data_IF_188482738440
#
_entry.id   IF_188482738440
#
_cell.length_a   1.000
_cell.length_b   1.000
_cell.length_c   1.000
_cell.angle_alpha   90.00
_cell.angle_beta   90.00
_cell.angle_gamma   90.00
#
_symmetry.space_group_name_H-M   'P 1'
#
loop_
_entity.id
_entity.type
_entity.pdbx_description
1 polymer ?
2 non-polymer ?
3 non-polymer ?
4 water ?
#
# COMPACT_ATOMS: atom_id res chain seq x y z
N UNK A 2 -14.65 20.21 4.33
CA UNK A 2 -14.41 18.75 4.21
C UNK A 2 -13.88 18.16 5.52
N UNK A 3 -14.58 17.16 6.04
CA UNK A 3 -14.16 16.52 7.27
C UNK A 3 -13.64 15.11 7.04
N UNK A 4 -13.21 14.47 8.12
CA UNK A 4 -12.68 13.11 8.08
C UNK A 4 -13.66 12.16 7.39
N UNK A 5 -14.91 12.20 7.84
CA UNK A 5 -15.95 11.34 7.28
C UNK A 5 -16.00 11.45 5.76
N UNK A 6 -15.99 12.69 5.26
CA UNK A 6 -16.04 12.96 3.84
C UNK A 6 -14.81 12.43 3.11
N UNK A 7 -13.63 12.60 3.71
CA UNK A 7 -12.38 12.13 3.12
C UNK A 7 -12.39 10.61 3.04
N UNK A 8 -12.93 9.97 4.08
CA UNK A 8 -13.03 8.51 4.11
C UNK A 8 -13.97 8.03 3.00
N UNK A 9 -15.09 8.72 2.81
CA UNK A 9 -16.03 8.33 1.76
C UNK A 9 -15.37 8.44 0.39
N UNK A 10 -14.60 9.50 0.18
CA UNK A 10 -13.90 9.70 -1.09
C UNK A 10 -12.96 8.53 -1.32
N UNK A 11 -12.26 8.12 -0.27
CA UNK A 11 -11.35 6.99 -0.40
C UNK A 11 -12.12 5.72 -0.73
N UNK A 12 -13.27 5.54 -0.10
CA UNK A 12 -14.10 4.35 -0.35
C UNK A 12 -14.55 4.34 -1.80
N UNK A 13 -15.01 5.49 -2.29
CA UNK A 13 -15.48 5.59 -3.67
C UNK A 13 -14.36 5.31 -4.67
N UNK A 14 -13.19 5.92 -4.46
CA UNK A 14 -12.07 5.69 -5.36
C UNK A 14 -11.66 4.22 -5.39
N UNK A 15 -11.61 3.59 -4.22
CA UNK A 15 -11.25 2.19 -4.15
C UNK A 15 -12.31 1.33 -4.86
N UNK A 16 -13.59 1.68 -4.69
CA UNK A 16 -14.66 0.94 -5.34
C UNK A 16 -14.57 1.03 -6.86
N UNK A 17 -14.24 2.21 -7.38
CA UNK A 17 -14.11 2.39 -8.82
C UNK A 17 -12.97 1.52 -9.34
N UNK A 18 -11.85 1.51 -8.63
CA UNK A 18 -10.72 0.70 -9.05
C UNK A 18 -11.07 -0.78 -9.01
N UNK A 19 -11.69 -1.20 -7.91
CA UNK A 19 -12.08 -2.59 -7.74
C UNK A 19 -12.95 -3.10 -8.89
N UNK A 20 -13.98 -2.32 -9.23
CA UNK A 20 -14.89 -2.69 -10.30
C UNK A 20 -14.20 -2.75 -11.66
N UNK A 21 -13.30 -1.81 -11.92
CA UNK A 21 -12.59 -1.76 -13.19
C UNK A 21 -11.62 -2.93 -13.35
N UNK A 22 -10.92 -3.26 -12.27
CA UNK A 22 -9.96 -4.36 -12.30
C UNK A 22 -10.71 -5.68 -12.45
N UNK A 23 -11.83 -5.82 -11.76
CA UNK A 23 -12.63 -7.04 -11.84
C UNK A 23 -13.15 -7.24 -13.26
N UNK A 24 -13.59 -6.15 -13.88
CA UNK A 24 -14.11 -6.22 -15.24
C UNK A 24 -13.03 -6.55 -16.27
N UNK A 25 -11.92 -5.82 -16.22
CA UNK A 25 -10.82 -6.04 -17.16
C UNK A 25 -10.25 -7.45 -17.10
N UNK A 26 -10.47 -8.13 -15.97
CA UNK A 26 -9.96 -9.48 -15.82
C UNK A 26 -11.01 -10.56 -16.07
N UNK A 27 -12.19 -10.15 -16.52
CA UNK A 27 -13.28 -11.08 -16.81
C UNK A 27 -12.80 -12.35 -17.51
N UNK A 28 -12.17 -12.18 -18.67
CA UNK A 28 -11.64 -13.31 -19.42
C UNK A 28 -10.32 -13.74 -18.80
N UNK A 29 -9.28 -12.93 -19.00
CA UNK A 29 -7.95 -13.20 -18.46
C UNK A 29 -7.49 -14.61 -18.81
N UNK A 30 -6.65 -14.71 -19.83
CA UNK A 30 -6.12 -15.99 -20.29
C UNK A 30 -6.25 -17.14 -19.31
N UNK A 31 -5.16 -17.44 -18.61
CA UNK A 31 -5.14 -18.53 -17.65
C UNK A 31 -3.87 -18.43 -16.83
N UNK A 32 -3.04 -17.46 -17.19
CA UNK A 32 -1.78 -17.23 -16.50
C UNK A 32 -1.65 -15.76 -16.14
N UNK A 33 -2.55 -14.95 -16.69
CA UNK A 33 -2.54 -13.52 -16.43
C UNK A 33 -3.63 -13.17 -15.42
N UNK A 34 -4.54 -14.11 -15.19
CA UNK A 34 -5.63 -13.91 -14.25
C UNK A 34 -5.11 -13.57 -12.85
N UNK A 35 -4.02 -14.21 -12.45
CA UNK A 35 -3.44 -13.99 -11.13
C UNK A 35 -3.24 -12.50 -10.83
N UNK A 36 -2.73 -11.76 -11.80
CA UNK A 36 -2.50 -10.33 -11.62
C UNK A 36 -3.79 -9.55 -11.33
N UNK A 37 -4.83 -9.82 -12.11
CA UNK A 37 -6.10 -9.13 -11.92
C UNK A 37 -6.74 -9.43 -10.57
N UNK A 38 -6.65 -10.68 -10.14
CA UNK A 38 -7.21 -11.10 -8.86
C UNK A 38 -6.53 -10.36 -7.70
N UNK A 39 -5.22 -10.15 -7.81
CA UNK A 39 -4.47 -9.46 -6.78
C UNK A 39 -4.92 -8.00 -6.70
N UNK A 40 -5.12 -7.38 -7.87
CA UNK A 40 -5.57 -6.00 -7.93
C UNK A 40 -6.94 -5.83 -7.29
N UNK A 41 -7.84 -6.77 -7.55
CA UNK A 41 -9.18 -6.73 -6.99
C UNK A 41 -9.13 -6.81 -5.46
N UNK A 42 -8.26 -7.67 -4.94
CA UNK A 42 -8.14 -7.82 -3.50
C UNK A 42 -7.55 -6.58 -2.85
N UNK A 43 -6.52 -6.02 -3.48
CA UNK A 43 -5.85 -4.82 -2.98
C UNK A 43 -6.84 -3.66 -2.82
N UNK A 44 -7.51 -3.28 -3.90
CA UNK A 44 -8.46 -2.17 -3.83
C UNK A 44 -9.76 -2.54 -3.12
N UNK A 45 -10.14 -3.82 -3.19
CA UNK A 45 -11.36 -4.28 -2.54
C UNK A 45 -11.29 -4.20 -1.03
N UNK A 46 -10.18 -4.67 -0.47
CA UNK A 46 -9.98 -4.63 0.97
C UNK A 46 -9.92 -3.18 1.45
N UNK A 47 -9.22 -2.34 0.69
CA UNK A 47 -9.11 -0.93 1.06
C UNK A 47 -10.48 -0.26 1.01
N UNK A 48 -11.29 -0.62 0.03
CA UNK A 48 -12.63 -0.05 -0.08
C UNK A 48 -13.40 -0.33 1.21
N UNK A 49 -13.40 -1.59 1.64
CA UNK A 49 -14.09 -1.99 2.86
C UNK A 49 -13.59 -1.19 4.05
N UNK A 50 -12.27 -1.17 4.23
CA UNK A 50 -11.66 -0.44 5.33
C UNK A 50 -12.10 1.03 5.34
N UNK A 51 -12.13 1.67 4.17
CA UNK A 51 -12.53 3.07 4.12
C UNK A 51 -14.02 3.28 4.43
N UNK A 52 -14.88 2.36 3.99
CA UNK A 52 -16.30 2.48 4.29
C UNK A 52 -16.48 2.37 5.81
N UNK A 53 -15.77 1.42 6.41
CA UNK A 53 -15.83 1.19 7.85
C UNK A 53 -15.44 2.45 8.61
N UNK A 54 -14.36 3.09 8.17
CA UNK A 54 -13.91 4.31 8.83
C UNK A 54 -14.89 5.44 8.53
N UNK A 55 -15.42 5.45 7.31
CA UNK A 55 -16.38 6.49 6.93
C UNK A 55 -17.63 6.39 7.80
N UNK A 56 -18.00 5.17 8.19
CA UNK A 56 -19.17 4.96 9.03
C UNK A 56 -18.84 5.22 10.49
N UNK A 57 -17.61 5.65 10.75
CA UNK A 57 -17.19 5.96 12.11
C UNK A 57 -16.72 4.82 13.00
N UNK A 58 -16.38 3.68 12.41
CA UNK A 58 -15.93 2.53 13.19
C UNK A 58 -14.39 2.41 13.18
N UNK A 59 -13.82 1.97 14.30
CA UNK A 59 -12.38 1.81 14.39
C UNK A 59 -11.60 3.05 14.76
N UNK A 60 -12.29 4.08 15.23
CA UNK A 60 -11.64 5.32 15.64
C UNK A 60 -11.19 5.09 17.08
N UNK A 61 -9.98 4.56 17.25
CA UNK A 61 -9.46 4.24 18.57
C UNK A 61 -8.69 5.38 19.26
N UNK A 62 -9.16 5.79 20.45
CA UNK A 62 -8.52 6.86 21.22
C UNK A 62 -7.22 6.37 21.86
N UNK A 63 -6.12 7.05 21.58
CA UNK A 63 -4.83 6.68 22.14
C UNK A 63 -4.21 7.97 22.64
N UNK A 64 -3.95 8.04 23.95
CA UNK A 64 -3.39 9.25 24.54
C UNK A 64 -4.29 10.41 24.11
N UNK A 65 -3.70 11.44 23.52
CA UNK A 65 -4.48 12.59 23.07
C UNK A 65 -4.70 12.60 21.56
N UNK A 66 -4.85 11.42 20.97
CA UNK A 66 -5.08 11.34 19.53
C UNK A 66 -6.01 10.19 19.18
N UNK A 67 -6.32 10.08 17.89
CA UNK A 67 -7.20 9.04 17.38
C UNK A 67 -6.43 8.16 16.40
N UNK A 68 -6.55 6.85 16.56
CA UNK A 68 -5.90 5.91 15.66
C UNK A 68 -6.97 5.21 14.84
N UNK A 69 -6.83 5.26 13.52
CA UNK A 69 -7.79 4.63 12.63
C UNK A 69 -7.33 3.21 12.36
N UNK A 70 -7.70 2.31 13.27
CA UNK A 70 -7.33 0.91 13.19
C UNK A 70 -7.59 0.23 11.85
N UNK A 71 -8.72 0.54 11.19
CA UNK A 71 -9.01 -0.10 9.90
C UNK A 71 -7.95 0.17 8.86
N UNK A 72 -7.40 1.38 8.88
CA UNK A 72 -6.35 1.74 7.93
C UNK A 72 -5.20 0.75 8.02
N UNK A 73 -4.78 0.46 9.25
CA UNK A 73 -3.67 -0.46 9.48
C UNK A 73 -3.98 -1.90 9.13
N UNK A 74 -5.21 -2.33 9.40
CA UNK A 74 -5.62 -3.68 9.06
C UNK A 74 -5.52 -3.79 7.54
N UNK A 75 -6.00 -2.74 6.88
CA UNK A 75 -5.97 -2.65 5.42
C UNK A 75 -4.53 -2.77 4.92
N UNK A 76 -3.65 -1.89 5.40
CA UNK A 76 -2.24 -1.89 5.00
C UNK A 76 -1.59 -3.26 5.18
N UNK A 77 -1.75 -3.84 6.37
CA UNK A 77 -1.17 -5.13 6.67
C UNK A 77 -1.57 -6.22 5.67
N UNK A 78 -2.78 -6.12 5.14
CA UNK A 78 -3.27 -7.11 4.19
C UNK A 78 -3.01 -6.77 2.73
N UNK A 79 -3.07 -5.48 2.39
CA UNK A 79 -2.90 -5.06 1.00
C UNK A 79 -1.47 -4.81 0.52
N UNK A 80 -0.62 -4.23 1.37
CA UNK A 80 0.75 -3.97 0.95
C UNK A 80 1.49 -5.26 0.57
N UNK A 81 1.20 -6.38 1.26
CA UNK A 81 1.92 -7.60 0.85
C UNK A 81 1.43 -8.06 -0.53
N UNK A 82 0.18 -7.74 -0.85
CA UNK A 82 -0.38 -8.10 -2.15
C UNK A 82 0.28 -7.26 -3.24
N UNK A 83 0.59 -6.01 -2.92
CA UNK A 83 1.26 -5.13 -3.88
C UNK A 83 2.66 -5.69 -4.12
N UNK A 84 3.32 -6.09 -3.05
CA UNK A 84 4.66 -6.66 -3.17
C UNK A 84 4.61 -7.95 -4.00
N UNK A 85 3.59 -8.76 -3.76
CA UNK A 85 3.41 -10.02 -4.49
C UNK A 85 3.27 -9.73 -5.99
N UNK A 86 2.50 -8.70 -6.32
CA UNK A 86 2.29 -8.30 -7.71
C UNK A 86 3.63 -8.00 -8.37
N UNK A 87 4.45 -7.19 -7.69
CA UNK A 87 5.76 -6.82 -8.21
C UNK A 87 6.71 -8.01 -8.32
N UNK A 88 6.64 -8.93 -7.37
CA UNK A 88 7.51 -10.09 -7.40
C UNK A 88 7.13 -11.04 -8.53
N UNK A 89 5.83 -11.12 -8.80
CA UNK A 89 5.31 -11.97 -9.86
C UNK A 89 5.83 -11.41 -11.18
N UNK A 90 5.73 -10.10 -11.31
CA UNK A 90 6.18 -9.40 -12.51
C UNK A 90 7.70 -9.56 -12.68
N UNK A 91 8.43 -9.52 -11.56
CA UNK A 91 9.88 -9.65 -11.61
C UNK A 91 10.33 -11.11 -11.76
N UNK A 92 9.41 -12.05 -11.56
CA UNK A 92 9.74 -13.46 -11.69
C UNK A 92 10.52 -14.04 -10.53
N UNK A 93 10.06 -13.79 -9.31
CA UNK A 93 10.74 -14.30 -8.12
C UNK A 93 10.28 -15.71 -7.75
N UNK A 94 11.14 -16.43 -7.04
CA UNK A 94 10.82 -17.77 -6.58
C UNK A 94 10.39 -17.64 -5.12
N UNK A 95 9.85 -18.71 -4.55
CA UNK A 95 9.38 -18.71 -3.16
C UNK A 95 10.30 -17.99 -2.16
N UNK A 96 11.56 -18.39 -2.11
CA UNK A 96 12.51 -17.79 -1.18
C UNK A 96 12.61 -16.27 -1.34
N UNK A 97 12.59 -15.81 -2.58
CA UNK A 97 12.67 -14.39 -2.87
C UNK A 97 11.43 -13.70 -2.31
N UNK A 98 10.27 -14.26 -2.63
CA UNK A 98 9.00 -13.73 -2.16
C UNK A 98 8.96 -13.67 -0.64
N UNK A 99 9.38 -14.77 -0.02
CA UNK A 99 9.38 -14.85 1.43
C UNK A 99 10.08 -13.69 2.10
N UNK A 100 11.29 -13.37 1.64
CA UNK A 100 12.06 -12.28 2.22
C UNK A 100 11.38 -10.92 2.14
N UNK A 101 10.95 -10.51 0.94
CA UNK A 101 10.32 -9.21 0.79
C UNK A 101 8.97 -9.12 1.49
N UNK A 102 8.22 -10.21 1.52
CA UNK A 102 6.93 -10.21 2.18
C UNK A 102 7.08 -10.05 3.70
N UNK A 103 8.10 -10.68 4.29
CA UNK A 103 8.28 -10.54 5.73
C UNK A 103 8.77 -9.13 6.08
N UNK A 104 9.69 -8.59 5.29
CA UNK A 104 10.16 -7.22 5.55
C UNK A 104 8.97 -6.27 5.49
N UNK A 105 8.12 -6.45 4.48
CA UNK A 105 6.94 -5.62 4.32
C UNK A 105 6.06 -5.70 5.57
N UNK A 106 5.82 -6.93 6.03
CA UNK A 106 4.99 -7.17 7.21
C UNK A 106 5.58 -6.49 8.45
N UNK A 107 6.90 -6.51 8.58
CA UNK A 107 7.55 -5.85 9.71
C UNK A 107 7.26 -4.35 9.65
N UNK A 108 7.28 -3.78 8.45
CA UNK A 108 6.98 -2.36 8.31
C UNK A 108 5.58 -2.03 8.82
N UNK A 109 4.57 -2.73 8.30
CA UNK A 109 3.19 -2.46 8.69
C UNK A 109 2.87 -2.80 10.15
N UNK A 110 3.41 -3.91 10.65
CA UNK A 110 3.16 -4.28 12.04
C UNK A 110 3.76 -3.24 12.98
N UNK A 111 5.00 -2.85 12.72
CA UNK A 111 5.68 -1.85 13.55
C UNK A 111 4.92 -0.53 13.54
N UNK A 112 4.46 -0.10 12.37
CA UNK A 112 3.72 1.15 12.27
C UNK A 112 2.40 1.11 13.04
N UNK A 113 1.68 0.00 12.95
CA UNK A 113 0.41 -0.13 13.67
C UNK A 113 0.70 -0.13 15.17
N UNK A 114 1.65 -0.95 15.59
CA UNK A 114 2.01 -1.03 17.00
C UNK A 114 2.45 0.33 17.53
N UNK A 115 3.29 1.03 16.77
CA UNK A 115 3.76 2.33 17.20
C UNK A 115 2.62 3.32 17.36
N UNK A 116 1.66 3.28 16.43
CA UNK A 116 0.51 4.17 16.48
C UNK A 116 -0.35 3.87 17.71
N UNK A 117 -0.39 2.61 18.11
CA UNK A 117 -1.20 2.20 19.26
C UNK A 117 -0.51 2.39 20.62
N UNK A 118 0.78 2.70 20.62
CA UNK A 118 1.50 2.93 21.87
C UNK A 118 1.47 4.42 22.18
N UNK A 119 0.87 4.80 23.32
CA UNK A 119 0.78 6.21 23.71
C UNK A 119 2.10 6.90 24.03
N UNK A 120 2.97 6.21 24.75
CA UNK A 120 4.25 6.80 25.13
C UNK A 120 5.28 7.08 24.06
N UNK A 121 6.30 7.84 24.45
CA UNK A 121 7.38 8.22 23.55
C UNK A 121 8.17 7.02 23.02
N UNK A 122 8.03 5.86 23.64
CA UNK A 122 8.75 4.66 23.18
C UNK A 122 8.19 4.18 21.85
N UNK A 123 7.03 4.69 21.46
CA UNK A 123 6.42 4.28 20.20
C UNK A 123 7.32 4.59 19.02
N UNK A 124 8.23 5.55 19.20
CA UNK A 124 9.15 5.90 18.12
C UNK A 124 10.14 4.78 17.84
N UNK A 125 10.35 3.91 18.83
CA UNK A 125 11.25 2.78 18.68
C UNK A 125 10.62 1.79 17.70
N UNK A 126 9.29 1.71 17.72
CA UNK A 126 8.59 0.82 16.80
C UNK A 126 8.64 1.43 15.40
N UNK A 127 8.47 2.75 15.33
CA UNK A 127 8.51 3.46 14.06
C UNK A 127 9.86 3.21 13.39
N UNK A 128 10.93 3.34 14.16
CA UNK A 128 12.27 3.14 13.63
C UNK A 128 12.47 1.74 13.07
N UNK A 129 11.91 0.74 13.75
CA UNK A 129 12.03 -0.65 13.31
C UNK A 129 11.42 -0.76 11.91
N UNK A 130 10.27 -0.12 11.73
CA UNK A 130 9.60 -0.14 10.45
C UNK A 130 10.42 0.56 9.39
N UNK A 131 11.02 1.69 9.75
CA UNK A 131 11.84 2.45 8.81
C UNK A 131 13.00 1.59 8.31
N UNK A 132 13.66 0.88 9.23
CA UNK A 132 14.78 0.03 8.86
C UNK A 132 14.36 -1.11 7.92
N UNK A 133 13.26 -1.79 8.25
CA UNK A 133 12.76 -2.87 7.40
C UNK A 133 12.38 -2.31 6.03
N UNK A 134 11.86 -1.08 6.01
CA UNK A 134 11.47 -0.44 4.76
C UNK A 134 12.68 -0.23 3.84
N UNK A 135 13.81 0.19 4.40
CA UNK A 135 15.02 0.39 3.61
C UNK A 135 15.44 -0.95 3.02
N UNK A 136 15.26 -2.02 3.80
CA UNK A 136 15.59 -3.35 3.32
C UNK A 136 14.67 -3.68 2.15
N UNK A 137 13.39 -3.33 2.28
CA UNK A 137 12.42 -3.59 1.22
C UNK A 137 12.81 -2.81 -0.05
N UNK A 138 13.18 -1.55 0.10
CA UNK A 138 13.58 -0.73 -1.04
C UNK A 138 14.82 -1.35 -1.71
N UNK A 139 15.74 -1.85 -0.90
CA UNK A 139 16.95 -2.47 -1.43
C UNK A 139 16.59 -3.62 -2.35
N UNK A 140 15.67 -4.47 -1.90
CA UNK A 140 15.26 -5.59 -2.72
C UNK A 140 14.53 -5.16 -3.98
N UNK A 141 13.70 -4.12 -3.86
CA UNK A 141 12.95 -3.62 -5.01
C UNK A 141 13.88 -3.05 -6.08
N UNK A 142 14.85 -2.24 -5.65
CA UNK A 142 15.78 -1.61 -6.57
C UNK A 142 16.98 -2.47 -6.98
N UNK A 143 17.29 -3.50 -6.19
CA UNK A 143 18.42 -4.35 -6.51
C UNK A 143 18.05 -5.72 -7.06
N UNK A 144 18.07 -6.75 -6.22
CA UNK A 144 17.75 -8.13 -6.61
C UNK A 144 16.50 -8.31 -7.46
N UNK A 145 15.40 -7.66 -7.09
CA UNK A 145 14.16 -7.80 -7.85
C UNK A 145 14.26 -7.16 -9.23
N UNK A 146 15.03 -6.07 -9.33
CA UNK A 146 15.21 -5.40 -10.61
C UNK A 146 16.10 -6.28 -11.48
N UNK A 147 17.08 -6.92 -10.84
CA UNK A 147 17.99 -7.81 -11.55
C UNK A 147 17.21 -8.99 -12.10
N UNK A 148 16.27 -9.49 -11.30
CA UNK A 148 15.44 -10.62 -11.70
C UNK A 148 14.50 -10.24 -12.84
N UNK A 149 13.96 -9.03 -12.78
CA UNK A 149 13.03 -8.55 -13.80
C UNK A 149 13.72 -8.44 -15.16
N UNK A 150 15.01 -8.13 -15.14
CA UNK A 150 15.79 -7.98 -16.36
C UNK A 150 15.78 -9.23 -17.24
N UNK A 151 15.30 -10.34 -16.69
CA UNK A 151 15.26 -11.60 -17.43
C UNK A 151 13.94 -11.78 -18.17
N UNK A 152 13.04 -10.80 -18.02
CA UNK A 152 11.74 -10.85 -18.66
C UNK A 152 11.78 -10.06 -19.96
N UNK A 153 10.69 -10.11 -20.72
CA UNK A 153 10.60 -9.38 -21.98
C UNK A 153 10.76 -7.89 -21.70
N UNK A 154 11.11 -7.14 -22.74
CA UNK A 154 11.32 -5.71 -22.63
C UNK A 154 10.10 -4.96 -22.09
N UNK A 155 8.91 -5.45 -22.44
CA UNK A 155 7.69 -4.81 -21.98
C UNK A 155 7.46 -5.04 -20.50
N UNK A 156 7.58 -6.29 -20.07
CA UNK A 156 7.39 -6.65 -18.67
C UNK A 156 8.41 -5.95 -17.79
N UNK A 157 9.66 -5.90 -18.25
CA UNK A 157 10.70 -5.24 -17.48
C UNK A 157 10.36 -3.76 -17.36
N UNK A 158 9.71 -3.22 -18.40
CA UNK A 158 9.33 -1.81 -18.41
C UNK A 158 8.16 -1.56 -17.47
N UNK A 159 7.22 -2.48 -17.42
CA UNK A 159 6.09 -2.33 -16.53
C UNK A 159 6.63 -2.45 -15.10
N UNK A 160 7.50 -3.42 -14.86
CA UNK A 160 8.06 -3.59 -13.52
C UNK A 160 8.75 -2.31 -13.05
N UNK A 161 9.59 -1.74 -13.91
CA UNK A 161 10.31 -0.52 -13.59
C UNK A 161 9.38 0.64 -13.29
N UNK A 162 8.33 0.76 -14.10
CA UNK A 162 7.36 1.83 -13.91
C UNK A 162 6.66 1.70 -12.55
N UNK A 163 6.18 0.50 -12.23
CA UNK A 163 5.49 0.26 -10.97
C UNK A 163 6.43 0.29 -9.76
N UNK A 164 7.67 -0.15 -9.96
CA UNK A 164 8.67 -0.14 -8.90
C UNK A 164 8.92 1.31 -8.47
N UNK A 165 9.06 2.18 -9.46
CA UNK A 165 9.32 3.60 -9.21
C UNK A 165 8.15 4.23 -8.48
N UNK A 166 6.94 3.91 -8.93
CA UNK A 166 5.73 4.44 -8.33
C UNK A 166 5.71 4.05 -6.86
N UNK A 167 5.96 2.77 -6.61
CA UNK A 167 5.95 2.21 -5.26
C UNK A 167 7.04 2.78 -4.35
N UNK A 168 8.29 2.71 -4.79
CA UNK A 168 9.39 3.21 -3.98
C UNK A 168 9.23 4.68 -3.58
N UNK A 169 8.95 5.53 -4.55
CA UNK A 169 8.79 6.95 -4.29
C UNK A 169 7.59 7.29 -3.40
N UNK A 170 6.41 6.78 -3.75
CA UNK A 170 5.21 7.07 -2.98
C UNK A 170 5.21 6.43 -1.59
N UNK A 171 5.68 5.19 -1.49
CA UNK A 171 5.73 4.53 -0.18
C UNK A 171 6.68 5.28 0.76
N UNK A 172 7.80 5.77 0.22
CA UNK A 172 8.77 6.49 1.04
C UNK A 172 8.18 7.73 1.70
N UNK A 173 7.08 8.23 1.14
CA UNK A 173 6.43 9.43 1.68
C UNK A 173 5.59 9.17 2.93
N UNK A 174 4.98 7.99 3.02
CA UNK A 174 4.14 7.66 4.17
C UNK A 174 4.80 7.89 5.53
N UNK A 175 6.03 7.38 5.72
CA UNK A 175 6.65 7.61 7.03
C UNK A 175 6.73 9.08 7.44
N UNK A 176 6.96 9.97 6.49
CA UNK A 176 7.04 11.39 6.83
C UNK A 176 5.68 11.93 7.26
N UNK A 177 4.62 11.53 6.55
CA UNK A 177 3.27 11.97 6.88
C UNK A 177 2.88 11.42 8.24
N UNK A 178 3.38 10.23 8.56
CA UNK A 178 3.11 9.58 9.84
C UNK A 178 3.84 10.33 10.94
N UNK A 179 5.10 10.66 10.67
CA UNK A 179 5.94 11.36 11.62
C UNK A 179 5.45 12.79 11.91
N UNK A 180 4.86 13.44 10.91
CA UNK A 180 4.35 14.80 11.06
C UNK A 180 2.91 14.88 11.55
N UNK A 181 2.15 13.80 11.34
CA UNK A 181 0.76 13.79 11.76
C UNK A 181 0.56 13.36 13.21
N UNK A 182 -0.68 13.07 13.60
CA UNK A 182 -1.04 12.65 14.96
C UNK A 182 -0.17 11.52 15.55
N UNK A 183 0.16 10.49 14.74
CA UNK A 183 0.97 9.39 15.27
C UNK A 183 2.31 9.86 15.85
N UNK A 184 2.85 10.93 15.28
CA UNK A 184 4.13 11.45 15.73
C UNK A 184 4.08 12.80 16.43
N UNK A 185 4.61 13.82 15.77
CA UNK A 185 4.66 15.16 16.33
C UNK A 185 3.29 15.84 16.43
N UNK A 186 2.34 15.36 15.64
CA UNK A 186 0.98 15.91 15.65
C UNK A 186 0.96 17.36 15.16
N UNK A 187 1.80 17.65 14.17
CA UNK A 187 1.86 18.98 13.58
C UNK A 187 0.67 19.10 12.62
N UNK A 188 0.61 18.18 11.67
CA UNK A 188 -0.47 18.17 10.70
C UNK A 188 -1.71 17.67 11.42
N UNK A 189 -2.84 18.33 11.19
CA UNK A 189 -4.10 17.94 11.82
C UNK A 189 -4.54 16.57 11.31
N UNK A 190 -5.50 15.94 12.00
CA UNK A 190 -5.98 14.63 11.55
C UNK A 190 -6.57 14.70 10.13
N UNK A 191 -7.30 15.77 9.84
CA UNK A 191 -7.93 15.92 8.53
C UNK A 191 -6.90 16.04 7.40
N UNK A 192 -5.90 16.88 7.60
CA UNK A 192 -4.86 17.05 6.59
C UNK A 192 -4.11 15.74 6.39
N UNK A 193 -3.77 15.08 7.49
CA UNK A 193 -3.05 13.82 7.42
C UNK A 193 -3.85 12.77 6.66
N UNK A 194 -5.14 12.66 6.97
CA UNK A 194 -6.00 11.71 6.29
C UNK A 194 -6.16 12.04 4.79
N UNK A 195 -6.28 13.33 4.48
CA UNK A 195 -6.44 13.76 3.09
C UNK A 195 -5.24 13.32 2.26
N UNK A 196 -4.04 13.57 2.80
CA UNK A 196 -2.81 13.20 2.12
C UNK A 196 -2.71 11.68 1.95
N UNK A 197 -3.03 10.94 3.00
CA UNK A 197 -2.96 9.49 2.94
C UNK A 197 -4.03 8.86 2.03
N UNK A 198 -5.19 9.50 1.92
CA UNK A 198 -6.22 8.98 1.03
C UNK A 198 -5.69 9.08 -0.41
N UNK A 199 -5.04 10.19 -0.74
CA UNK A 199 -4.50 10.35 -2.08
C UNK A 199 -3.45 9.27 -2.33
N UNK A 200 -2.51 9.14 -1.40
CA UNK A 200 -1.45 8.14 -1.51
C UNK A 200 -1.98 6.72 -1.66
N UNK A 201 -2.97 6.35 -0.84
CA UNK A 201 -3.56 5.01 -0.92
C UNK A 201 -4.20 4.80 -2.30
N UNK A 202 -4.90 5.81 -2.80
CA UNK A 202 -5.55 5.69 -4.10
C UNK A 202 -4.55 5.51 -5.24
N UNK A 203 -3.44 6.25 -5.20
CA UNK A 203 -2.46 6.14 -6.26
C UNK A 203 -1.62 4.87 -6.17
N UNK A 204 -1.21 4.48 -4.97
CA UNK A 204 -0.40 3.28 -4.83
C UNK A 204 -1.19 2.00 -5.10
N UNK A 205 -2.52 2.11 -5.09
CA UNK A 205 -3.38 0.95 -5.34
C UNK A 205 -4.11 1.04 -6.67
N UNK A 206 -5.00 2.03 -6.80
CA UNK A 206 -5.76 2.20 -8.03
C UNK A 206 -4.92 2.80 -9.16
N UNK A 207 -4.05 3.75 -8.84
CA UNK A 207 -3.19 4.32 -9.87
C UNK A 207 -2.27 3.22 -10.36
N UNK A 208 -1.78 2.44 -9.40
CA UNK A 208 -0.90 1.31 -9.65
C UNK A 208 -1.61 0.32 -10.59
N UNK A 209 -2.86 0.00 -10.27
CA UNK A 209 -3.62 -0.93 -11.08
C UNK A 209 -3.87 -0.46 -12.50
N UNK A 210 -4.24 0.81 -12.65
CA UNK A 210 -4.50 1.39 -13.97
C UNK A 210 -3.26 1.38 -14.85
N UNK A 211 -2.10 1.67 -14.26
CA UNK A 211 -0.86 1.66 -15.03
C UNK A 211 -0.63 0.25 -15.57
N UNK A 212 -0.88 -0.75 -14.74
CA UNK A 212 -0.70 -2.14 -15.15
C UNK A 212 -1.65 -2.48 -16.30
N UNK A 213 -2.92 -2.11 -16.16
CA UNK A 213 -3.90 -2.40 -17.20
C UNK A 213 -3.45 -1.80 -18.53
N UNK A 214 -2.91 -0.59 -18.48
CA UNK A 214 -2.44 0.07 -19.68
C UNK A 214 -1.38 -0.79 -20.35
N UNK A 215 -0.40 -1.24 -19.57
CA UNK A 215 0.68 -2.08 -20.08
C UNK A 215 0.14 -3.37 -20.69
N UNK A 216 -0.82 -3.97 -20.01
CA UNK A 216 -1.43 -5.22 -20.47
C UNK A 216 -2.12 -5.00 -21.81
N UNK A 217 -2.85 -3.90 -21.92
CA UNK A 217 -3.56 -3.57 -23.15
C UNK A 217 -2.57 -3.35 -24.28
N UNK A 218 -1.57 -2.52 -24.02
CA UNK A 218 -0.54 -2.22 -25.01
C UNK A 218 0.17 -3.49 -25.46
N UNK A 219 0.47 -4.37 -24.50
CA UNK A 219 1.15 -5.62 -24.80
C UNK A 219 0.32 -6.45 -25.78
X LIG B 1 4.84 3.50 8.53
X LIG B 1 5.58 3.73 9.88
X LIG B 1 6.95 3.13 9.99
X LIG B 1 7.81 3.60 8.85
X LIG B 1 7.20 3.33 7.48
X LIG B 1 5.83 3.25 7.29
X LIG B 1 5.34 2.97 5.94
X LIG B 1 4.10 2.79 5.41
X LIG B 1 3.78 2.52 4.02
X LIG B 1 2.49 2.33 3.74
X LIG B 1 1.87 2.02 2.45
X LIG B 1 0.57 1.81 2.31
X LIG B 1 -0.14 1.47 1.10
X LIG B 1 -1.48 1.25 1.17
X LIG B 1 -2.33 0.90 0.12
X LIG B 1 3.95 2.27 8.81
X LIG B 1 3.95 4.75 8.28
X LIG B 1 8.25 3.15 6.42
X LIG B 1 4.88 2.45 2.99
X LIG B 1 0.64 1.33 -0.21
X LIG C 1 -3.98 6.65 12.45
#
# INVERSE_FOLDING_TARGET
MVGLTTLFWLGAIGMLVGTLAFAWAGRDAGSGERRYYVTLVGISGIAAVAYVVMALGVGWVPVAERTVFAPRYIDWILTTPLIVYFLGLLAGLDSREFGIVITLNTVVMLAGFAGAMVPGIERYALFGMGAVAFLGLVYYLVGPMTESASQRSSGIKSLYVRLRNLTVILWAIYPFIWLLGPPGVALLTPTVDVALIVYLDLVTKVGFGFIALDAAATLRAEHGESLAGVDTDAPAVAD
RET C1 C2 C3 C4 C5 C6 C7 C8 C9 C10 C11 C12 C13 C14 C15 C16 C17 C18 C19 C20
CL CL
#
